data_IF_807309377984
#
_entry.id   IF_807309377984
#
_cell.length_a   1.000
_cell.length_b   1.000
_cell.length_c   1.000
_cell.angle_alpha   90.00
_cell.angle_beta   90.00
_cell.angle_gamma   90.00
#
_symmetry.space_group_name_H-M   'P 1'
#
loop_
_entity.id
_entity.type
_entity.pdbx_description
1 polymer ?
#
# COMPACT_ATOMS: atom_id res chain seq x y z
N UNK A 1 -71.95 23.19 30.49
CA UNK A 1 -71.22 24.26 30.19
C UNK A 1 -71.49 24.17 28.87
N UNK A 2 -71.63 25.36 27.94
CA UNK A 2 -71.60 25.45 26.87
C UNK A 2 -70.38 26.36 26.14
N UNK A 3 -70.07 26.31 24.58
CA UNK A 3 -68.66 26.65 23.81
C UNK A 3 -69.19 28.27 23.56
N UNK A 4 -68.24 29.17 23.81
CA UNK A 4 -68.29 30.49 22.73
C UNK A 4 -66.90 30.93 22.15
N UNK A 5 -66.70 31.12 21.47
CA UNK A 5 -66.02 31.98 20.44
C UNK A 5 -65.14 33.15 20.69
N UNK A 6 -64.20 33.66 20.71
CA UNK A 6 -64.08 34.43 19.49
C UNK A 6 -62.58 34.54 18.76
N UNK A 7 -63.01 35.25 17.88
CA UNK A 7 -61.39 35.02 16.68
C UNK A 7 -60.83 36.54 16.68
N UNK A 8 -59.75 36.46 16.60
CA UNK A 8 -58.61 37.83 16.34
C UNK A 8 -58.47 37.62 14.97
N UNK A 9 -58.61 38.42 13.63
CA UNK A 9 -58.12 38.62 12.23
C UNK A 9 -56.83 39.63 12.20
N UNK A 10 -56.00 39.07 11.86
CA UNK A 10 -55.31 40.35 11.42
C UNK A 10 -54.55 40.25 9.91
N UNK A 11 -55.19 41.16 9.29
CA UNK A 11 -54.39 41.11 7.87
C UNK A 11 -54.24 42.47 7.09
N UNK A 12 -53.69 43.06 6.24
CA UNK A 12 -52.85 42.74 5.12
C UNK A 12 -51.53 43.47 5.41
N UNK A 13 -50.13 42.58 4.70
CA UNK A 13 -49.05 43.70 5.02
C UNK A 13 -48.13 42.75 4.12
N UNK A 14 -48.42 42.82 2.65
CA UNK A 14 -47.42 42.24 1.82
C UNK A 14 -46.22 43.18 1.35
N UNK A 15 -45.18 42.96 1.24
CA UNK A 15 -44.37 44.08 0.63
C UNK A 15 -43.28 43.34 -0.49
N UNK A 16 -43.44 43.13 -1.74
CA UNK A 16 -42.54 42.39 -2.24
C UNK A 16 -40.83 42.93 -2.38
N UNK A 17 -39.78 42.28 -3.11
CA UNK A 17 -38.65 42.90 -3.99
C UNK A 17 -37.29 42.88 -3.20
N UNK A 18 -36.73 41.84 -3.53
CA UNK A 18 -35.08 41.76 -3.74
C UNK A 18 -34.85 40.19 -4.42
N UNK A 19 -34.69 40.39 -5.74
CA UNK A 19 -33.68 38.88 -5.72
C UNK A 19 -32.05 39.16 -5.36
N UNK A 20 -31.77 38.20 -4.81
CA UNK A 20 -30.30 37.36 -5.18
C UNK A 20 -30.26 36.22 -4.75
N UNK A 21 -29.88 35.33 -6.11
CA UNK A 21 -29.19 33.99 -5.70
C UNK A 21 -29.93 32.93 -5.45
N UNK A 22 -29.80 31.51 -6.59
CA UNK A 22 -30.49 30.56 -5.89
C UNK A 22 -28.82 29.80 -4.95
N UNK A 23 -29.94 29.14 -3.90
CA UNK A 23 -28.70 27.88 -3.68
C UNK A 23 -28.22 26.58 -3.99
N UNK A 24 -26.89 27.21 -5.37
CA UNK A 24 -26.33 26.04 -5.65
C UNK A 24 -26.03 25.26 -4.51
N UNK A 25 -26.43 24.31 -3.40
CA UNK A 25 -25.82 23.02 -3.21
C UNK A 25 -24.91 22.63 -4.07
N UNK A 26 -23.62 23.04 -4.82
CA UNK A 26 -22.68 21.75 -4.75
C UNK A 26 -22.93 20.86 -3.78
N UNK A 27 -22.88 19.64 -4.88
CA UNK A 27 -22.08 18.64 -3.37
C UNK A 27 -20.80 19.29 -3.50
N UNK A 28 -20.26 18.84 -2.16
CA UNK A 28 -18.95 19.48 -1.76
C UNK A 28 -18.69 18.15 -2.28
N UNK A 29 -17.82 17.93 -3.35
CA UNK A 29 -17.23 16.59 -4.24
C UNK A 29 -16.64 16.71 -2.91
N UNK A 30 -16.32 15.51 -2.11
CA UNK A 30 -15.96 14.68 -1.40
C UNK A 30 -14.50 14.58 -1.85
N UNK A 31 -13.86 15.94 -1.92
CA UNK A 31 -12.28 15.80 -1.46
C UNK A 31 -11.80 15.12 -0.26
N UNK A 32 -11.68 13.87 0.28
CA UNK A 32 -10.90 13.11 0.26
C UNK A 32 -9.48 13.36 -0.48
N UNK A 33 -9.34 14.56 0.21
CA UNK A 33 -7.56 14.48 0.24
C UNK A 33 -7.30 13.26 0.71
N UNK A 34 -6.86 11.81 0.55
CA UNK A 34 -6.16 11.48 1.08
C UNK A 34 -5.02 12.15 2.22
N UNK A 35 -5.54 12.34 3.51
CA UNK A 35 -4.71 12.31 4.65
C UNK A 35 -3.26 11.32 4.62
N UNK A 36 -2.83 11.68 3.34
CA UNK A 36 -1.52 11.22 3.03
C UNK A 36 -0.96 11.32 1.64
N UNK A 37 -0.27 12.55 1.55
CA UNK A 37 0.39 12.16 0.05
C UNK A 37 0.96 10.51 0.04
N UNK A 38 0.40 9.86 -1.09
CA UNK A 38 0.63 8.85 -1.19
C UNK A 38 2.02 8.52 -1.64
N UNK A 39 2.56 7.88 -0.72
CA UNK A 39 3.79 7.63 -0.31
C UNK A 39 4.53 6.15 -0.85
N UNK A 40 3.64 6.09 -2.06
CA UNK A 40 3.79 4.56 -2.82
C UNK A 40 5.30 3.78 -3.00
N UNK A 41 5.16 2.87 -2.12
CA UNK A 41 6.08 2.01 -2.11
C UNK A 41 6.20 1.20 -3.31
N UNK A 42 6.90 1.78 -4.26
CA UNK A 42 6.77 0.60 -5.54
C UNK A 42 7.19 -0.53 -5.69
N UNK A 43 6.08 -1.51 -6.11
CA UNK A 43 6.85 -3.08 -6.02
C UNK A 43 8.25 -3.02 -6.88
N UNK A 44 8.95 -3.83 -5.78
CA UNK A 44 10.23 -4.09 -6.33
C UNK A 44 10.59 -5.31 -6.81
N UNK A 45 10.73 -5.31 -8.01
CA UNK A 45 11.73 -6.36 -8.66
C UNK A 45 13.23 -7.12 -7.85
N UNK A 46 13.22 -8.23 -8.56
CA UNK A 46 14.62 -8.48 -8.01
C UNK A 46 15.71 -7.58 -8.62
N UNK A 47 16.57 -6.79 -8.52
CA UNK A 47 17.34 -6.22 -9.05
C UNK A 47 18.89 -6.80 -9.60
N UNK A 48 19.66 -6.53 -10.31
CA UNK A 48 21.15 -7.10 -10.49
C UNK A 48 21.82 -7.37 -9.30
N UNK A 49 21.75 -6.40 -8.81
CA UNK A 49 22.83 -6.98 -7.16
C UNK A 49 22.24 -7.97 -6.37
N UNK A 50 20.78 -8.23 -6.46
CA UNK A 50 19.82 -9.23 -5.31
C UNK A 50 20.30 -10.57 -6.56
N UNK A 51 20.21 -10.43 -7.45
CA UNK A 51 20.26 -11.54 -8.39
C UNK A 51 22.06 -11.84 -7.80
N UNK A 52 22.72 -11.33 -7.99
CA UNK A 52 24.44 -11.68 -7.87
C UNK A 52 24.79 -12.35 -6.37
N UNK A 53 23.88 -12.05 -5.72
CA UNK A 53 23.76 -11.94 -3.62
C UNK A 53 23.20 -13.67 -3.54
N UNK A 54 22.34 -13.79 -4.57
CA UNK A 54 21.84 -15.06 -4.38
C UNK A 54 22.47 -16.63 -5.35
N UNK A 55 23.87 -15.89 -6.15
CA UNK A 55 24.65 -16.71 -7.25
C UNK A 55 25.75 -16.84 -5.50
N UNK A 56 25.73 -15.68 -4.85
CA UNK A 56 27.18 -15.58 -3.87
C UNK A 56 26.71 -16.47 -2.66
N UNK A 57 25.59 -16.74 -2.41
CA UNK A 57 24.42 -17.44 -1.77
C UNK A 57 24.40 -18.91 -1.94
N UNK A 58 24.98 -19.05 -3.59
CA UNK A 58 24.66 -20.67 -3.73
C UNK A 58 23.25 -20.92 -4.04
N UNK A 59 22.05 -19.63 -3.73
CA UNK A 59 20.83 -20.23 -3.73
C UNK A 59 20.62 -20.77 -5.20
N UNK A 60 20.98 -19.95 -6.29
CA UNK A 60 21.26 -20.21 -7.46
C UNK A 60 22.63 -20.08 -8.28
N UNK A 61 22.07 -20.94 -9.52
CA UNK A 61 23.37 -20.83 -10.67
C UNK A 61 23.50 -19.22 -10.93
N UNK A 62 24.69 -18.58 -12.05
CA UNK A 62 25.00 -17.75 -12.70
C UNK A 62 23.53 -17.83 -14.13
N UNK A 63 23.53 -19.09 -14.67
CA UNK A 63 22.94 -19.19 -15.60
C UNK A 63 21.32 -19.03 -15.15
N UNK A 64 20.73 -19.27 -14.05
CA UNK A 64 19.77 -19.11 -13.94
C UNK A 64 19.36 -17.76 -13.48
N UNK A 65 20.29 -17.19 -12.97
CA UNK A 65 20.53 -15.73 -12.63
C UNK A 65 20.05 -14.92 -14.18
N UNK A 66 20.79 -14.97 -14.77
CA UNK A 66 20.64 -14.41 -16.05
C UNK A 66 19.29 -14.82 -17.22
N UNK A 67 18.80 -16.19 -16.56
CA UNK A 67 17.39 -15.88 -17.50
C UNK A 67 16.49 -15.72 -16.39
N UNK A 68 16.58 -15.74 -14.71
CA UNK A 68 15.66 -14.56 -14.22
C UNK A 68 15.74 -13.09 -14.95
N UNK A 69 16.70 -12.39 -14.91
CA UNK A 69 17.19 -10.93 -15.50
C UNK A 69 16.60 -10.75 -16.75
N UNK A 70 16.54 -11.63 -18.27
CA UNK A 70 15.88 -11.71 -18.99
C UNK A 70 14.43 -11.89 -19.11
N UNK A 71 13.87 -12.59 -18.31
CA UNK A 71 12.18 -12.91 -17.72
C UNK A 71 11.76 -11.49 -17.48
N UNK A 72 12.75 -10.89 -16.39
CA UNK A 72 12.03 -9.72 -15.48
C UNK A 72 11.99 -8.40 -16.70
N UNK A 73 13.49 -8.57 -17.81
CA UNK A 73 13.14 -7.37 -18.96
C UNK A 73 12.42 -7.61 -19.61
N UNK A 74 11.75 -8.70 -20.09
CA UNK A 74 10.72 -9.30 -20.96
C UNK A 74 9.69 -8.82 -20.23
N UNK A 75 9.20 -9.04 -19.30
CA UNK A 75 8.12 -8.53 -18.02
C UNK A 75 7.97 -7.07 -18.20
N UNK A 76 9.08 -6.20 -18.36
CA UNK A 76 9.18 -4.70 -17.94
C UNK A 76 8.65 -4.43 -18.71
N UNK A 77 8.83 -5.07 -20.39
CA UNK A 77 8.88 -4.87 -21.94
C UNK A 77 6.87 -5.03 -21.97
N UNK A 78 6.37 -5.83 -21.47
CA UNK A 78 5.07 -6.27 -21.54
C UNK A 78 4.37 -5.27 -20.92
N UNK A 79 4.48 -4.96 -19.80
CA UNK A 79 4.00 -4.16 -18.76
C UNK A 79 4.27 -2.88 -19.15
N UNK A 80 4.80 -2.24 -20.60
CA UNK A 80 5.45 -1.07 -20.52
C UNK A 80 4.09 -0.87 -21.95
N UNK A 81 3.96 -1.83 -22.72
CA UNK A 81 3.45 -1.76 -23.66
C UNK A 81 1.68 -1.86 -23.25
N UNK A 82 1.24 -2.72 -22.39
CA UNK A 82 -0.01 -2.43 -21.82
C UNK A 82 -0.37 -1.52 -21.13
N UNK A 83 0.46 -0.92 -20.77
CA UNK A 83 0.53 1.10 -19.88
C UNK A 83 0.17 1.39 -21.43
N UNK A 84 0.58 1.41 -22.29
CA UNK A 84 0.47 2.74 -23.57
C UNK A 84 -0.66 1.79 -23.94
N UNK A 85 -1.26 0.97 -23.97
CA UNK A 85 -2.55 0.31 -25.05
C UNK A 85 -4.20 0.68 -23.93
N UNK A 86 -3.32 0.90 -22.37
CA UNK A 86 -4.50 1.29 -21.32
C UNK A 86 -4.54 3.06 -21.73
N UNK A 87 -3.10 3.72 -21.87
CA UNK A 87 -3.74 5.50 -21.95
C UNK A 87 -4.34 5.75 -23.19
N UNK A 88 -4.46 4.70 -24.21
CA UNK A 88 -4.95 5.19 -25.82
C UNK A 88 -6.31 5.13 -25.23
N UNK A 89 -7.11 4.27 -24.70
CA UNK A 89 -8.42 3.70 -24.29
C UNK A 89 -9.05 4.73 -23.20
N UNK A 90 -10.08 4.86 -23.80
CA UNK A 90 -11.18 6.04 -22.71
C UNK A 90 -11.41 5.49 -21.57
N UNK A 91 -11.89 5.39 -20.55
CA UNK A 91 -12.26 5.06 -19.12
C UNK A 91 -13.24 3.80 -19.33
N UNK A 92 -14.41 3.64 -20.40
CA UNK A 92 -14.74 2.61 -20.04
C UNK A 92 -14.56 1.31 -20.72
N UNK A 93 -13.60 2.10 -21.91
CA UNK A 93 -12.65 1.08 -22.82
C UNK A 93 -11.55 -0.01 -21.48
N UNK A 94 -11.14 1.38 -20.92
CA UNK A 94 -10.22 0.87 -19.87
C UNK A 94 -10.76 -0.32 -18.68
N UNK A 95 -11.47 0.08 -18.34
CA UNK A 95 -12.66 -0.57 -17.49
C UNK A 95 -12.73 -2.00 -17.85
N UNK A 96 -13.73 -1.85 -19.03
CA UNK A 96 -13.61 -2.98 -20.15
C UNK A 96 -12.62 -4.07 -20.07
N UNK A 97 -11.56 -3.19 -20.87
CA UNK A 97 -10.05 -4.29 -21.11
C UNK A 97 -9.87 -4.19 -19.84
N UNK A 98 -9.86 -3.91 -18.44
CA UNK A 98 -9.02 -4.52 -17.45
C UNK A 98 -10.13 -5.83 -17.28
N UNK A 99 -11.48 -5.62 -16.56
CA UNK A 99 -11.68 -6.61 -16.49
C UNK A 99 -11.98 -7.75 -16.96
N UNK A 100 -11.58 -7.97 -18.47
CA UNK A 100 -11.78 -8.76 -19.29
C UNK A 100 -9.90 -9.49 -19.21
N UNK A 101 -9.03 -8.61 -19.07
CA UNK A 101 -7.83 -8.84 -18.61
C UNK A 101 -6.91 -9.15 -17.78
N UNK A 102 -8.59 -8.99 -15.93
CA UNK A 102 -8.17 -9.50 -15.29
C UNK A 102 -7.49 -11.06 -15.05
N UNK A 103 -5.68 -11.16 -15.45
CA UNK A 103 -4.91 -12.15 -14.78
C UNK A 103 -4.88 -12.01 -13.41
N UNK A 104 -5.71 -13.18 -12.91
CA UNK A 104 -5.04 -13.53 -11.38
C UNK A 104 -3.24 -13.56 -11.57
N UNK A 105 -2.76 -12.06 -10.89
CA UNK A 105 -1.13 -11.59 -11.17
C UNK A 105 -0.61 -12.91 -10.35
N UNK A 106 0.04 -13.59 -11.41
CA UNK A 106 0.68 -14.72 -10.81
C UNK A 106 2.08 -13.96 -10.09
N UNK A 107 2.43 -14.75 -8.81
CA UNK A 107 3.54 -14.47 -8.42
C UNK A 107 4.90 -14.31 -9.31
N UNK A 108 5.66 -13.84 -9.27
CA UNK A 108 6.75 -13.63 -10.22
C UNK A 108 7.85 -15.11 -10.32
N UNK A 109 7.52 -15.43 -8.75
CA UNK A 109 8.52 -16.91 -8.21
C UNK A 109 7.29 -17.87 -9.22
N UNK A 110 6.47 -18.08 -8.96
CA UNK A 110 5.68 -19.09 -9.80
C UNK A 110 5.78 -18.99 -11.07
N UNK A 111 5.40 -18.08 -11.82
CA UNK A 111 6.05 -18.12 -13.02
C UNK A 111 6.92 -18.36 -13.39
N UNK A 112 8.43 -18.42 -12.74
CA UNK A 112 9.59 -18.42 -12.99
C UNK A 112 9.92 -20.23 -12.38
N UNK A 113 9.01 -20.90 -11.78
CA UNK A 113 8.79 -22.06 -10.99
C UNK A 113 8.17 -22.97 -12.42
N UNK A 114 7.19 -22.43 -12.77
CA UNK A 114 6.97 -22.82 -14.29
C UNK A 114 7.24 -23.20 -15.47
N UNK A 115 8.26 -21.84 -15.61
CA UNK A 115 9.22 -21.74 -16.45
C UNK A 115 10.34 -22.83 -16.33
N UNK A 116 10.48 -23.82 -15.34
CA UNK A 116 11.85 -24.44 -14.97
C UNK A 116 13.25 -23.49 -14.76
N UNK A 117 13.06 -22.33 -14.52
CA UNK A 117 14.03 -21.41 -14.22
C UNK A 117 14.76 -21.27 -12.92
N UNK A 118 13.88 -21.64 -11.98
CA UNK A 118 14.09 -22.19 -10.40
C UNK A 118 13.07 -23.11 -10.02
N UNK A 119 14.04 -24.02 -9.04
CA UNK A 119 12.92 -25.31 -8.21
C UNK A 119 11.86 -23.89 -7.30
N UNK A 120 10.82 -25.06 -6.40
CA UNK A 120 10.34 -24.58 -5.27
C UNK A 120 11.37 -23.58 -4.58
N UNK A 121 11.90 -24.86 -3.90
CA UNK A 121 12.65 -24.59 -2.74
C UNK A 121 13.95 -23.29 -3.00
N UNK A 122 14.17 -23.15 -3.74
CA UNK A 122 15.03 -21.80 -4.33
C UNK A 122 14.04 -20.69 -4.31
N UNK A 123 12.94 -20.67 -4.78
CA UNK A 123 11.74 -19.63 -4.63
C UNK A 123 11.40 -18.83 -3.38
N UNK A 124 11.55 -20.02 -2.17
CA UNK A 124 11.57 -20.21 -1.39
C UNK A 124 12.09 -19.41 -0.62
N UNK A 125 13.53 -19.77 -1.05
CA UNK A 125 14.71 -18.92 -0.24
C UNK A 125 15.21 -17.74 -0.89
N UNK A 126 14.50 -16.86 -2.08
CA UNK A 126 14.45 -16.02 -2.79
C UNK A 126 13.74 -15.58 -1.78
N UNK A 127 12.43 -15.61 -1.34
CA UNK A 127 11.42 -14.64 -0.81
C UNK A 127 11.82 -14.46 0.59
N UNK A 128 12.22 -15.46 0.93
CA UNK A 128 12.77 -15.26 2.69
C UNK A 128 14.11 -14.26 2.55
N UNK A 129 14.80 -14.19 1.58
CA UNK A 129 15.53 -13.30 1.65
C UNK A 129 15.25 -12.08 1.16
N UNK A 130 14.47 -11.75 0.43
CA UNK A 130 13.70 -10.56 -0.04
C UNK A 130 13.13 -9.53 1.14
N UNK A 131 12.67 -10.56 2.26
CA UNK A 131 11.92 -10.57 3.40
C UNK A 131 13.05 -9.57 4.60
N UNK A 132 14.27 -10.97 4.28
CA UNK A 132 15.17 -10.55 5.30
C UNK A 132 15.90 -9.23 5.22
N UNK A 133 16.19 -9.07 3.75
CA UNK A 133 16.74 -7.69 3.06
C UNK A 133 15.57 -6.45 3.61
N UNK A 134 14.19 -6.65 3.40
CA UNK A 134 13.44 -5.35 3.93
C UNK A 134 13.37 -5.06 5.06
N UNK A 135 12.94 -6.46 5.97
CA UNK A 135 13.14 -5.70 7.60
C UNK A 135 14.91 -4.98 7.83
N UNK A 136 15.62 -5.62 7.65
CA UNK A 136 16.95 -5.03 7.76
C UNK A 136 16.93 -3.34 7.28
N UNK A 137 16.45 -3.01 5.81
CA UNK A 137 16.18 -1.57 5.65
C UNK A 137 15.26 -0.96 6.76
N UNK A 138 13.94 -1.40 6.68
CA UNK A 138 13.28 -0.97 7.72
C UNK A 138 13.77 -0.62 8.58
N UNK A 139 14.89 -1.55 9.63
CA UNK A 139 15.56 -1.28 10.81
C UNK A 139 16.69 0.15 10.85
N UNK A 140 17.52 -0.19 9.80
CA UNK A 140 18.45 0.77 9.33
C UNK A 140 17.65 2.34 9.20
N UNK A 141 16.33 2.47 8.44
CA UNK A 141 16.06 3.64 8.58
C UNK A 141 15.21 4.21 9.87
N UNK A 142 14.92 3.08 10.72
CA UNK A 142 14.08 3.75 12.19
C UNK A 142 15.48 3.97 13.25
N UNK A 143 16.70 2.91 13.29
CA UNK A 143 18.07 4.16 13.38
C UNK A 143 18.45 5.20 13.18
N UNK A 144 18.16 5.24 12.14
CA UNK A 144 18.48 6.82 10.99
C UNK A 144 17.97 7.90 12.22
N UNK A 145 16.80 7.19 12.52
CA UNK A 145 15.53 8.45 12.33
C UNK A 145 15.79 8.40 13.72
N UNK A 146 15.26 7.56 14.54
CA UNK A 146 15.91 7.48 16.28
C UNK A 146 17.47 8.48 16.19
N UNK A 147 18.34 8.78 15.57
CA UNK A 147 19.51 9.24 15.53
C UNK A 147 19.32 11.02 15.29
N UNK A 148 18.64 11.10 14.44
CA UNK A 148 18.12 12.50 14.14
C UNK A 148 16.87 12.82 15.33
N UNK A 149 16.60 12.16 16.02
CA UNK A 149 16.15 12.76 17.62
C UNK A 149 14.39 12.97 16.59
N UNK A 150 14.01 12.21 15.75
CA UNK A 150 12.52 11.96 14.84
C UNK A 150 11.79 11.13 15.91
N UNK A 151 12.25 9.92 16.69
CA UNK A 151 11.72 9.26 17.53
C UNK A 151 12.49 9.09 18.39
N UNK A 152 12.32 8.61 19.90
CA UNK A 152 13.24 8.59 20.98
C UNK A 152 13.47 6.97 21.10
N UNK A 153 14.46 7.04 21.56
CA UNK A 153 15.07 5.39 21.88
C UNK A 153 13.65 4.55 22.15
N UNK A 154 13.13 5.04 23.36
CA UNK A 154 12.09 3.99 23.99
C UNK A 154 10.94 4.49 22.93
N UNK A 155 10.58 5.06 22.10
CA UNK A 155 10.22 4.68 20.88
C UNK A 155 10.48 3.91 19.94
N UNK A 156 11.33 3.33 19.50
CA UNK A 156 12.60 2.54 19.35
C UNK A 156 11.96 1.29 19.07
N UNK A 157 11.86 1.46 20.89
CA UNK A 157 12.16 -0.34 21.84
C UNK A 157 10.62 -0.53 21.44
N UNK A 158 9.74 0.27 21.76
CA UNK A 158 8.02 -0.13 21.40
C UNK A 158 7.71 -0.52 19.78
N UNK A 159 8.16 0.49 19.09
CA UNK A 159 8.35 -0.19 17.98
C UNK A 159 8.76 -1.12 17.54
N UNK A 160 9.57 -1.87 17.78
CA UNK A 160 10.45 -3.53 17.55
C UNK A 160 9.94 -4.36 18.64
N UNK A 161 9.11 -4.15 19.53
CA UNK A 161 8.24 -4.76 20.32
C UNK A 161 6.95 -5.17 19.13
N UNK A 162 6.53 -3.74 18.52
CA UNK A 162 5.37 -4.20 18.23
C UNK A 162 5.62 -4.66 16.87
N UNK A 163 6.77 -4.87 16.22
CA UNK A 163 7.27 -5.46 14.48
C UNK A 163 7.18 -7.01 14.84
N UNK A 164 7.42 -7.27 16.18
CA UNK A 164 7.68 -8.77 16.27
C UNK A 164 6.36 -9.56 17.04
N UNK A 165 5.34 -8.47 17.61
CA UNK A 165 4.04 -8.99 17.58
C UNK A 165 3.49 -9.49 16.38
N UNK A 166 3.69 -8.59 15.46
CA UNK A 166 3.28 -8.77 14.27
C UNK A 166 3.84 -9.67 13.16
N UNK A 167 5.11 -9.72 13.61
CA UNK A 167 5.73 -11.31 12.88
C UNK A 167 4.91 -12.52 13.34
N UNK A 168 4.91 -12.37 14.71
CA UNK A 168 4.24 -13.71 15.10
C UNK A 168 2.67 -13.84 15.05
N UNK A 169 2.01 -12.26 14.96
CA UNK A 169 0.33 -12.71 14.03
C UNK A 169 0.94 -13.50 12.81
N UNK A 170 1.47 -12.87 12.04
CA UNK A 170 1.68 -13.20 10.76
C UNK A 170 1.86 -14.80 10.75
N UNK A 171 2.93 -15.46 11.68
CA UNK A 171 3.51 -16.63 11.29
C UNK A 171 2.33 -18.13 11.75
N UNK A 172 1.12 -17.18 12.92
CA UNK A 172 0.31 -17.99 13.61
C UNK A 172 -1.18 -17.98 11.89
N UNK A 173 -1.10 -17.27 11.08
CA UNK A 173 -1.52 -17.44 9.44
C UNK A 173 -0.95 -18.33 9.18
N UNK A 174 0.07 -18.36 9.00
CA UNK A 174 0.90 -19.68 7.99
C UNK A 174 0.56 -21.12 8.25
N UNK A 175 0.37 -21.39 9.72
CA UNK A 175 -0.31 -22.48 9.74
C UNK A 175 -1.96 -22.67 9.51
N UNK A 176 -2.63 -21.85 9.35
CA UNK A 176 -4.03 -21.63 9.40
C UNK A 176 -4.70 -22.11 7.57
N UNK A 177 -5.79 -22.53 8.05
CA UNK A 177 -6.67 -23.10 6.36
C UNK A 177 -6.53 -21.81 5.53
N UNK A 178 -6.92 -21.92 3.96
CA UNK A 178 -6.83 -20.61 3.42
C UNK A 178 -8.23 -20.11 3.70
N UNK A 179 -9.26 -20.42 4.12
CA UNK A 179 -10.31 -20.10 4.59
C UNK A 179 -10.28 -19.14 5.68
N UNK A 180 -9.86 -19.77 6.78
CA UNK A 180 -9.49 -19.08 8.36
C UNK A 180 -8.61 -17.88 8.06
N UNK A 181 -7.56 -18.46 7.31
CA UNK A 181 -7.06 -16.98 6.66
C UNK A 181 -7.65 -15.55 5.85
N UNK A 182 -8.49 -16.08 5.23
CA UNK A 182 -9.78 -15.08 4.47
C UNK A 182 -10.34 -14.46 5.46
N UNK A 183 -10.92 -15.22 6.13
CA UNK A 183 -12.01 -14.35 7.49
C UNK A 183 -11.18 -13.52 8.29
N UNK A 184 -9.52 -13.76 8.55
CA UNK A 184 -9.07 -13.33 9.21
C UNK A 184 -9.03 -11.58 8.30
N UNK A 185 -8.74 -12.02 7.58
CA UNK A 185 -8.51 -10.76 6.48
C UNK A 185 -9.62 -9.99 6.45
N UNK A 186 -10.83 -10.68 6.00
CA UNK A 186 -11.90 -9.58 5.64
C UNK A 186 -12.54 -9.14 7.25
N UNK A 187 -11.76 -9.89 8.67
CA UNK A 187 -12.22 -9.25 9.78
C UNK A 187 -11.27 -8.01 10.00
N UNK A 188 -10.60 -7.85 9.28
CA UNK A 188 -9.01 -6.45 9.58
C UNK A 188 -9.12 -5.57 8.54
N UNK A 189 -9.18 -4.67 8.86
CA UNK A 189 -8.63 -3.60 7.46
C UNK A 189 -7.38 -3.45 7.71
N UNK A 190 -6.97 -3.39 6.07
CA UNK A 190 -5.72 -3.26 5.93
C UNK A 190 -4.78 -2.29 6.33
N UNK A 191 -4.28 -1.47 7.07
CA UNK A 191 -3.42 -0.65 7.58
C UNK A 191 -1.97 -0.86 7.43
N UNK A 192 -1.35 -0.01 7.14
CA UNK A 192 -0.35 0.12 7.01
C UNK A 192 0.67 0.50 8.48
N UNK A 193 2.52 0.37 8.78
CA UNK A 193 2.64 -0.10 9.77
C UNK A 193 3.24 1.13 10.73
N UNK A 194 2.69 2.39 10.14
CA UNK A 194 3.25 3.51 10.70
C UNK A 194 1.43 4.25 11.44
N UNK A 195 0.93 3.75 10.48
CA UNK A 195 -0.72 4.07 11.18
C UNK A 195 -1.11 3.05 12.28
N UNK A 196 -0.78 1.93 12.18
CA UNK A 196 -0.99 0.72 13.59
C UNK A 196 0.07 1.11 14.39
N UNK A 197 1.13 1.65 14.39
CA UNK A 197 2.03 2.75 15.35
C UNK A 197 1.36 3.81 16.24
N UNK A 198 0.55 4.86 15.03
CA UNK A 198 0.07 5.94 15.85
C UNK A 198 -1.09 5.04 16.59
N UNK A 199 -1.90 4.75 15.84
CA UNK A 199 -3.15 3.95 16.82
C UNK A 199 -3.12 3.08 18.08
N UNK A 200 -1.82 3.02 18.17
CA UNK A 200 -1.01 2.24 19.39
C UNK A 200 -0.73 3.40 19.77
N UNK A 201 -0.37 4.54 19.77
CA UNK A 201 0.29 5.78 20.20
C UNK A 201 1.79 5.89 20.80
N UNK A 202 2.26 4.90 19.76
CA UNK A 202 3.79 5.03 20.04
C UNK A 202 3.86 5.76 19.14
N UNK A 203 4.09 6.21 18.47
CA UNK A 203 4.56 7.80 17.60
C UNK A 203 3.13 8.79 17.31
N UNK A 204 2.83 10.24 17.24
CA UNK A 204 2.78 10.76 17.01
C UNK A 204 2.15 10.75 15.34
N UNK A 205 1.35 11.91 15.15
CA UNK A 205 0.93 12.04 13.23
C UNK A 205 2.49 12.21 12.62
N UNK A 206 3.13 13.46 12.94
CA UNK A 206 3.82 14.02 12.30
C UNK A 206 5.72 13.16 12.14
N UNK A 207 5.45 12.18 13.00
CA UNK A 207 6.53 11.16 13.22
C UNK A 207 6.20 10.46 12.74
N UNK A 208 4.58 9.54 11.64
CA UNK A 208 4.52 8.94 11.30
C UNK A 208 4.81 9.46 9.93
N UNK A 209 4.36 10.81 9.72
CA UNK A 209 4.87 11.39 8.07
C UNK A 209 6.16 11.23 7.71
N UNK A 210 6.78 11.83 9.02
CA UNK A 210 8.44 12.16 8.91
C UNK A 210 8.87 9.86 8.53
N UNK A 211 8.26 9.27 9.18
CA UNK A 211 9.45 7.97 8.91
C UNK A 211 8.61 7.53 7.77
N UNK A 212 7.80 7.34 6.97
CA UNK A 212 6.88 7.23 5.76
C UNK A 212 7.66 7.85 4.93
N UNK A 213 7.76 8.73 4.76
CA UNK A 213 8.97 10.16 3.98
C UNK A 213 10.25 9.36 4.22
N UNK A 214 10.76 8.80 4.90
CA UNK A 214 12.17 8.57 5.27
C UNK A 214 12.14 7.33 4.75
N UNK A 215 11.22 6.32 4.99
CA UNK A 215 11.00 4.72 4.39
C UNK A 215 11.11 4.99 2.61
N UNK A 216 10.27 5.88 1.92
CA UNK A 216 9.94 6.17 1.23
C UNK A 216 11.14 6.59 0.12
N UNK A 217 12.07 7.62 0.58
CA UNK A 217 13.14 8.44 0.52
C UNK A 217 14.05 6.84 -0.06
N UNK A 218 14.48 6.16 1.09
CA UNK A 218 15.16 4.79 0.81
C UNK A 218 15.09 3.76 0.53
N UNK A 219 13.83 3.30 0.63
CA UNK A 219 13.33 2.19 -0.28
C UNK A 219 13.38 2.99 -2.05
N UNK A 220 12.68 3.90 -1.94
CA UNK A 220 12.63 4.27 -3.96
C UNK A 220 13.88 4.87 -4.53
N UNK A 221 15.35 5.06 -3.90
CA UNK A 221 16.36 5.49 -3.98
C UNK A 221 17.04 4.35 -4.86
N UNK A 222 17.22 5.05 -6.48
CA UNK A 222 17.93 4.33 -7.11
C UNK A 222 19.44 4.38 -7.27
N UNK A 223 20.31 3.38 -6.34
CA UNK A 223 21.65 3.47 -6.19
C UNK A 223 22.35 4.52 -7.50
N UNK A 224 23.08 5.05 -7.01
CA UNK A 224 24.15 6.32 -7.94
C UNK A 224 24.68 5.54 -8.21
N UNK A 225 24.93 5.05 -9.74
CA UNK A 225 26.16 4.79 -10.41
C UNK A 225 27.11 5.44 -10.26
#
# INVERSE_FOLDING_TARGET
MKKLNLMAKITVATLLLSLLLPAFVSPLASTIKPGCEDYFIKPKHLTSGELQKLVEEKIITQEQADKIKEYLKKRLEEKKEEMNKLKEMDEKQREHYLEQNYKKRPDIFGDLVSSKIITEEQANKIKEMMKRNRESKLQEVLKNEASKGTISSEQLAKINEFIEKKKEEKAKLQGMSPEQRKAYWAAKEPKDLFTELKEAGIITEAQREALSKAIHNNLNKKPSN
#
